data_IF_497125294286
#
_entry.id   IF_497125294286
#
_cell.length_a   1.000
_cell.length_b   1.000
_cell.length_c   1.000
_cell.angle_alpha   90.00
_cell.angle_beta   90.00
_cell.angle_gamma   90.00
#
_symmetry.space_group_name_H-M   'P 1'
#
loop_
_entity.id
_entity.type
_entity.pdbx_description
1 polymer ?
#
# COMPACT_ATOMS: atom_id res chain seq x y z
N UNK A 1 49.21 41.52 -14.32
CA UNK A 1 49.37 40.50 -15.04
C UNK A 1 48.09 39.33 -14.43
N UNK A 2 47.35 39.06 -15.34
CA UNK A 2 45.50 38.83 -14.58
C UNK A 2 45.64 37.28 -15.44
N UNK A 3 45.77 36.27 -14.17
CA UNK A 3 45.80 34.71 -14.89
C UNK A 3 44.53 34.13 -14.49
N UNK A 4 44.05 33.22 -15.79
CA UNK A 4 42.72 33.04 -16.11
C UNK A 4 42.35 31.95 -14.83
N UNK A 5 41.39 31.63 -14.31
CA UNK A 5 40.54 30.37 -13.48
C UNK A 5 40.07 29.88 -14.42
N UNK A 6 39.88 28.82 -14.51
CA UNK A 6 39.56 27.64 -15.67
C UNK A 6 37.65 27.17 -15.11
N UNK A 7 37.09 27.58 -16.34
CA UNK A 7 35.37 26.51 -16.16
C UNK A 7 35.50 25.49 -15.97
N UNK A 8 35.11 24.95 -14.98
CA UNK A 8 34.28 23.69 -14.67
C UNK A 8 33.15 23.59 -15.44
N UNK A 9 33.19 23.22 -17.04
CA UNK A 9 31.74 22.49 -17.65
C UNK A 9 31.62 21.55 -16.77
N UNK A 10 30.01 22.23 -16.07
CA UNK A 10 29.30 21.13 -15.63
C UNK A 10 28.69 20.13 -16.76
N UNK A 11 28.74 19.17 -16.12
CA UNK A 11 27.70 17.86 -17.17
C UNK A 11 26.29 17.94 -16.96
N UNK A 12 25.23 18.46 -17.15
CA UNK A 12 24.04 18.16 -17.01
C UNK A 12 23.76 17.16 -17.86
N UNK A 13 23.17 16.18 -17.64
CA UNK A 13 22.21 15.00 -18.13
C UNK A 13 21.06 15.75 -17.98
N UNK A 14 20.86 15.96 -19.10
CA UNK A 14 18.99 17.05 -19.27
C UNK A 14 18.43 15.72 -20.01
N UNK A 15 17.66 14.47 -20.07
CA UNK A 15 16.69 14.37 -20.75
C UNK A 15 16.28 12.61 -19.92
N UNK A 16 15.31 12.74 -19.00
CA UNK A 16 14.14 12.10 -18.80
C UNK A 16 12.71 12.74 -18.82
N UNK A 17 11.69 12.19 -19.58
CA UNK A 17 10.27 13.22 -19.71
C UNK A 17 9.34 11.53 -19.56
N UNK A 18 9.44 10.57 -19.17
CA UNK A 18 8.75 9.30 -18.99
C UNK A 18 8.51 8.65 -17.50
N UNK A 19 9.88 8.57 -16.44
CA UNK A 19 9.57 8.23 -15.27
C UNK A 19 8.30 8.97 -14.48
N UNK A 20 7.59 10.24 -14.76
CA UNK A 20 6.64 10.78 -14.08
C UNK A 20 5.43 9.79 -13.97
N UNK A 21 4.65 9.62 -14.91
CA UNK A 21 3.58 8.83 -15.85
C UNK A 21 3.15 7.56 -14.73
N UNK A 22 4.15 6.17 -14.65
CA UNK A 22 4.49 4.83 -14.05
C UNK A 22 4.35 5.76 -12.56
N UNK A 23 5.06 6.36 -12.14
CA UNK A 23 5.87 6.70 -10.89
C UNK A 23 4.21 6.71 -10.17
N UNK A 24 3.30 7.82 -11.09
CA UNK A 24 1.71 8.28 -10.15
C UNK A 24 1.02 7.15 -10.47
N UNK A 25 1.03 6.36 -11.05
CA UNK A 25 0.07 5.45 -11.22
C UNK A 25 0.60 4.27 -9.49
N UNK A 26 1.34 4.34 -9.40
CA UNK A 26 1.73 3.68 -8.65
C UNK A 26 1.50 4.67 -6.98
N UNK A 27 1.93 5.52 -6.87
CA UNK A 27 1.77 6.29 -6.16
C UNK A 27 0.10 6.26 -5.54
N UNK A 28 -0.70 6.42 -6.63
CA UNK A 28 -2.44 5.92 -6.18
C UNK A 28 -2.58 4.85 -6.23
N UNK A 29 -2.29 3.87 -6.89
CA UNK A 29 -2.58 2.18 -6.26
C UNK A 29 -2.07 1.89 -4.75
N UNK A 30 -0.54 2.89 -4.48
CA UNK A 30 -0.25 2.40 -3.17
C UNK A 30 -0.84 3.12 -1.98
N UNK A 31 -1.49 4.15 -2.45
CA UNK A 31 -2.71 5.12 -1.25
C UNK A 31 -4.05 4.19 -1.62
N UNK A 32 -4.77 3.38 -2.63
CA UNK A 32 -5.52 3.08 -2.43
C UNK A 32 -6.16 1.84 -1.64
N UNK A 33 -4.61 0.56 -1.23
CA UNK A 33 -4.46 -0.48 -0.93
C UNK A 33 -4.69 0.23 0.44
N UNK A 34 -3.64 0.94 0.87
CA UNK A 34 -3.81 1.82 2.15
C UNK A 34 -5.09 2.26 3.20
N UNK A 35 -5.41 3.00 1.66
CA UNK A 35 -7.01 3.33 2.49
C UNK A 35 -7.85 2.07 2.32
N UNK A 36 -7.92 1.16 1.54
CA UNK A 36 -9.26 0.15 2.04
C UNK A 36 -9.07 -0.45 3.28
N UNK A 37 -7.41 -0.48 3.69
CA UNK A 37 -7.61 -1.87 4.66
C UNK A 37 -7.95 -0.40 5.77
N UNK A 38 -7.81 0.55 5.73
CA UNK A 38 -8.47 2.06 6.94
C UNK A 38 -9.50 1.48 7.04
N UNK A 39 -10.11 1.34 5.55
CA UNK A 39 -11.84 1.80 5.84
C UNK A 39 -12.66 0.02 6.60
N UNK A 40 -11.83 -1.05 6.26
CA UNK A 40 -11.74 -2.02 6.92
C UNK A 40 -11.55 -2.18 7.88
N UNK A 41 -11.26 -1.57 8.79
CA UNK A 41 -10.64 -1.77 10.04
C UNK A 41 -11.95 -0.09 11.08
N UNK A 42 -12.23 0.55 10.15
CA UNK A 42 -13.33 1.72 10.59
C UNK A 42 -13.99 1.16 11.76
N UNK A 43 -14.12 0.65 12.02
CA UNK A 43 -14.92 -0.26 13.43
C UNK A 43 -14.51 0.20 14.61
N UNK A 44 -13.24 0.30 14.65
CA UNK A 44 -12.23 0.59 16.28
C UNK A 44 -12.07 2.09 15.75
N UNK A 45 -12.42 3.02 14.91
CA UNK A 45 -12.60 4.68 15.43
C UNK A 45 -10.99 4.57 14.13
N UNK A 46 -11.46 5.76 13.61
CA UNK A 46 -10.31 6.44 12.74
C UNK A 46 -8.43 6.25 12.97
N UNK A 47 -8.33 6.74 14.36
CA UNK A 47 -7.27 6.81 14.50
C UNK A 47 -6.72 5.34 14.83
N UNK A 48 -7.16 4.47 16.06
CA UNK A 48 -7.33 3.21 15.81
C UNK A 48 -6.76 2.18 14.44
N UNK A 49 -7.78 3.00 13.23
CA UNK A 49 -7.55 1.80 12.33
C UNK A 49 -6.29 2.22 11.53
N UNK A 50 -5.46 3.78 12.02
CA UNK A 50 -4.53 4.08 10.83
C UNK A 50 -3.30 3.28 12.12
N UNK A 51 -3.36 3.34 13.67
CA UNK A 51 -2.05 2.31 13.81
C UNK A 51 -2.45 1.20 13.68
N UNK A 52 -3.64 0.40 13.55
CA UNK A 52 -3.19 -0.98 13.28
C UNK A 52 -2.80 -1.07 12.06
N UNK A 53 -3.23 -0.28 10.69
CA UNK A 53 -2.48 -0.40 9.11
C UNK A 53 -1.19 -0.11 9.55
N UNK A 54 -0.92 1.03 10.00
CA UNK A 54 0.46 1.50 10.10
C UNK A 54 1.45 0.55 10.72
N UNK A 55 0.84 -0.70 11.84
CA UNK A 55 1.49 -1.62 12.30
C UNK A 55 1.12 -2.89 11.11
N UNK A 56 0.18 -3.04 10.58
CA UNK A 56 0.19 -4.06 9.51
C UNK A 56 1.03 -3.82 8.45
N UNK A 57 1.14 -2.61 8.03
CA UNK A 57 2.13 -2.47 6.51
C UNK A 57 3.22 -2.09 7.16
N UNK A 58 3.80 -1.87 8.25
CA UNK A 58 5.01 -1.40 8.54
C UNK A 58 5.38 0.33 8.13
N UNK A 59 4.14 0.69 8.47
CA UNK A 59 4.78 2.40 8.18
C UNK A 59 4.16 3.13 8.89
N UNK A 60 4.89 4.02 9.03
CA UNK A 60 4.26 4.99 9.98
C UNK A 60 3.09 5.77 10.21
N UNK A 61 2.03 6.15 10.91
CA UNK A 61 1.25 6.70 11.26
C UNK A 61 1.07 7.65 10.26
N UNK A 62 2.04 8.80 9.97
CA UNK A 62 2.26 9.67 9.65
C UNK A 62 1.91 9.55 7.98
N UNK A 63 2.97 8.58 7.72
CA UNK A 63 2.68 8.12 6.50
C UNK A 63 1.44 7.62 5.88
N UNK A 64 0.71 6.68 6.44
CA UNK A 64 -0.83 6.17 6.52
C UNK A 64 -1.80 7.11 6.77
N UNK A 65 -1.63 8.39 7.17
CA UNK A 65 -2.48 9.14 7.09
C UNK A 65 -2.51 10.41 5.76
N UNK A 66 -0.91 10.09 5.39
CA UNK A 66 -0.83 11.05 4.28
C UNK A 66 -1.62 9.74 2.70
N UNK A 67 -1.56 8.68 2.85
CA UNK A 67 -1.89 7.94 1.94
C UNK A 67 -3.87 8.14 2.26
N UNK A 68 -4.33 8.49 3.32
CA UNK A 68 -5.39 8.91 3.64
C UNK A 68 -5.90 10.30 2.71
N UNK A 69 -5.15 11.08 2.72
CA UNK A 69 -5.53 12.59 2.56
C UNK A 69 -4.97 12.56 0.77
N UNK A 70 -4.77 11.74 0.43
CA UNK A 70 -4.21 11.62 -0.91
C UNK A 70 -2.92 12.58 -1.22
N UNK A 71 -2.04 13.18 -0.43
CA UNK A 71 -0.77 13.76 0.01
C UNK A 71 0.83 12.97 -0.63
N UNK A 72 0.69 11.57 -0.65
CA UNK A 72 1.82 10.47 -0.91
C UNK A 72 2.04 11.37 -2.51
N UNK A 73 3.41 11.79 -2.70
CA UNK A 73 3.60 12.07 -4.21
C UNK A 73 4.55 10.87 -4.76
N UNK A 74 5.25 10.14 -3.67
CA UNK A 74 6.18 9.47 -4.41
C UNK A 74 6.35 8.39 -3.28
N UNK A 75 7.07 6.56 -3.77
CA UNK A 75 6.79 5.55 -3.15
C UNK A 75 8.21 5.22 -3.24
N UNK A 76 8.82 4.17 -2.51
CA UNK A 76 10.12 3.83 -2.27
C UNK A 76 9.39 2.22 -3.31
N UNK A 77 10.48 2.01 -3.98
CA UNK A 77 10.53 0.06 -4.33
C UNK A 77 10.37 -0.44 -2.74
N UNK A 78 11.12 -0.27 -1.75
CA UNK A 78 10.83 -1.31 -0.56
C UNK A 78 9.29 -0.87 -0.06
N UNK A 79 8.84 0.32 -0.01
CA UNK A 79 7.53 0.29 0.15
C UNK A 79 6.52 -0.40 -0.17
N UNK A 80 6.58 -0.41 -1.59
CA UNK A 80 5.57 -0.88 -2.70
C UNK A 80 5.69 -2.10 -2.04
N UNK A 81 7.27 -2.79 -2.38
CA UNK A 81 7.32 -4.44 -1.99
C UNK A 81 6.51 -4.62 -0.56
N UNK A 82 6.75 -4.07 0.18
CA UNK A 82 6.17 -4.49 1.16
C UNK A 82 4.85 -4.71 1.96
N UNK A 83 3.65 -3.28 1.51
CA UNK A 83 2.80 -3.25 1.53
C UNK A 83 2.33 -4.02 0.26
N UNK A 84 2.74 -4.35 -1.10
CA UNK A 84 2.25 -5.61 -1.56
C UNK A 84 2.04 -7.02 -1.03
N UNK A 85 3.33 -7.47 -0.40
CA UNK A 85 3.42 -8.95 0.45
C UNK A 85 2.59 -9.22 1.41
N UNK A 86 2.53 -7.79 2.17
CA UNK A 86 1.22 -8.02 2.80
C UNK A 86 0.01 -7.78 2.76
N UNK A 87 -0.21 -7.20 1.79
CA UNK A 87 -1.82 -7.62 1.15
C UNK A 87 -2.13 -8.55 0.81
N UNK A 88 -1.28 -9.30 -0.04
CA UNK A 88 -1.37 -10.51 -0.54
C UNK A 88 -1.38 -11.10 0.51
N UNK A 89 -0.76 -11.67 1.88
CA UNK A 89 -0.93 -11.98 2.99
C UNK A 89 -2.34 -12.06 3.56
N UNK A 90 -3.05 -10.87 3.85
CA UNK A 90 -4.35 -10.13 4.59
C UNK A 90 -5.30 -10.85 3.33
N UNK A 91 -4.99 -10.84 2.01
CA UNK A 91 -6.39 -11.50 1.03
C UNK A 91 -5.55 -12.95 1.02
N UNK A 92 -5.15 -13.32 1.03
CA UNK A 92 -5.07 -14.96 1.19
C UNK A 92 -5.76 -15.50 2.81
N UNK A 93 -5.43 -14.87 3.84
CA UNK A 93 -5.95 -15.15 5.09
C UNK A 93 -7.31 -15.11 5.02
N UNK A 94 -7.84 -13.99 4.90
CA UNK A 94 -9.75 -13.80 4.37
C UNK A 94 -9.88 -14.88 3.78
N UNK A 95 -9.27 -15.21 2.25
CA UNK A 95 -9.71 -16.43 1.43
C UNK A 95 -9.88 -17.65 2.16
N UNK A 96 -8.84 -17.94 3.14
CA UNK A 96 -8.52 -19.15 4.07
C UNK A 96 -10.16 -19.09 4.99
N UNK A 97 -10.22 -17.96 5.82
CA UNK A 97 -11.78 -17.56 6.48
C UNK A 97 -12.90 -18.25 5.66
N UNK A 98 -12.74 -17.26 4.57
CA UNK A 98 -14.38 -17.67 3.89
C UNK A 98 -14.42 -19.16 3.29
N UNK A 99 -13.62 -19.44 3.08
CA UNK A 99 -13.40 -21.48 2.33
C UNK A 99 -13.79 -22.17 4.27
N UNK A 100 -13.08 -21.43 5.16
CA UNK A 100 -13.57 -22.20 5.93
C UNK A 100 -15.15 -22.05 6.70
N UNK A 101 -15.67 -21.04 6.58
CA UNK A 101 -17.30 -20.51 6.67
C UNK A 101 -18.44 -21.62 6.04
N UNK A 102 -17.74 -21.40 4.60
CA UNK A 102 -18.51 -22.27 3.39
C UNK A 102 -18.55 -23.32 3.32
N UNK A 103 -17.22 -24.25 4.15
CA UNK A 103 -17.00 -25.50 4.26
C UNK A 103 -18.08 -25.91 5.60
N UNK A 104 -18.28 -25.20 6.88
CA UNK A 104 -19.01 -25.11 7.37
C UNK A 104 -20.47 -24.90 7.52
N UNK A 105 -21.09 -24.11 6.54
CA UNK A 105 -22.47 -23.90 6.12
C UNK A 105 -22.77 -24.86 5.37
N UNK A 106 -21.54 -26.05 4.18
CA UNK A 106 -22.04 -27.05 3.56
C UNK A 106 -22.63 -28.40 4.29
N UNK A 107 -21.96 -28.33 5.25
CA UNK A 107 -22.06 -29.49 6.56
C UNK A 107 -23.03 -29.43 7.09
N UNK A 108 -23.85 -28.15 7.37
CA UNK A 108 -24.72 -27.71 8.41
C UNK A 108 -26.19 -28.32 6.91
N UNK A 109 -26.05 -28.63 5.83
CA UNK A 109 -27.26 -28.33 4.97
C UNK A 109 -27.13 -30.00 4.73
N UNK A 110 -25.74 -30.45 4.76
CA UNK A 110 -26.02 -31.83 4.12
C UNK A 110 -26.66 -33.09 5.08
N UNK A 111 -27.05 -32.14 6.91
CA UNK A 111 -27.03 -32.75 8.16
C UNK A 111 -29.03 -32.13 8.11
N UNK A 112 -29.32 -31.20 7.25
CA UNK A 112 -30.33 -30.90 7.14
C UNK A 112 -31.27 -31.36 6.14
N UNK A 113 -30.61 -32.04 5.42
CA UNK A 113 -30.93 -32.75 4.02
C UNK A 113 -31.03 -34.45 4.16
N UNK A 114 -30.91 -34.61 5.37
CA UNK A 114 -30.63 -35.86 6.20
C UNK A 114 -31.48 -36.79 6.94
N UNK A 115 -32.72 -35.51 7.06
CA UNK A 115 -33.66 -36.05 8.10
C UNK A 115 -35.32 -36.14 7.48
#
# INVERSE_FOLDING_TARGET
MLGISPKSVGVTPKAMPEASAMSDSKAIQFQDMVCEEVRSRRGIGLKGAFVEVARAFGLTERRVRACWHHEVRSVTADEWDVVRRRRIDALKKRQAQIAHQIALLNIEDDWTASV
#
